data_IF_437878092995
#
_entry.id   IF_437878092995
#
_cell.length_a   1.000
_cell.length_b   1.000
_cell.length_c   1.000
_cell.angle_alpha   90.00
_cell.angle_beta   90.00
_cell.angle_gamma   90.00
#
_symmetry.space_group_name_H-M   'P 1'
#
loop_
_entity.id
_entity.type
_entity.pdbx_description
1 polymer ?
#
# COMPACT_ATOMS: atom_id res chain seq x y z
N UNK A 1 -14.06 -40.62 30.88
CA UNK A 1 -13.80 -39.07 31.12
C UNK A 1 -12.72 -38.89 30.51
N UNK A 2 -11.68 -39.71 30.31
CA UNK A 2 -10.19 -39.62 29.50
C UNK A 2 -10.21 -38.97 28.15
N UNK A 3 -11.51 -39.11 27.30
CA UNK A 3 -11.45 -38.41 26.09
C UNK A 3 -12.14 -37.25 26.01
N UNK A 4 -12.76 -36.99 27.46
CA UNK A 4 -13.35 -35.80 27.66
C UNK A 4 -12.16 -34.73 27.95
N UNK A 5 -11.38 -34.37 28.41
CA UNK A 5 -10.41 -34.22 28.96
C UNK A 5 -9.44 -33.86 27.76
N UNK A 6 -9.14 -35.09 26.90
CA UNK A 6 -8.57 -34.88 25.74
C UNK A 6 -9.15 -33.56 25.20
N UNK A 7 -10.13 -33.84 24.49
CA UNK A 7 -10.97 -32.64 23.80
C UNK A 7 -10.70 -31.30 24.05
N UNK A 8 -10.94 -31.26 25.70
CA UNK A 8 -10.54 -29.78 26.40
C UNK A 8 -9.59 -29.44 26.21
N UNK A 9 -9.07 -30.18 26.27
CA UNK A 9 -6.68 -29.61 25.82
C UNK A 9 -6.53 -28.90 24.48
N UNK A 10 -7.40 -30.16 23.44
CA UNK A 10 -6.98 -29.88 22.15
C UNK A 10 -8.03 -28.41 21.76
N UNK A 11 -9.09 -27.81 22.26
CA UNK A 11 -9.69 -26.83 21.99
C UNK A 11 -8.70 -25.47 22.57
N UNK A 12 -8.19 -25.80 23.53
CA UNK A 12 -7.28 -24.90 24.07
C UNK A 12 -6.34 -23.88 23.55
N UNK A 13 -5.71 -25.08 22.70
CA UNK A 13 -4.05 -25.17 21.72
C UNK A 13 -4.38 -24.67 20.33
N UNK A 14 -5.55 -24.42 20.10
CA UNK A 14 -6.21 -23.54 18.75
C UNK A 14 -6.35 -21.97 18.72
N UNK A 15 -5.96 -21.63 20.06
CA UNK A 15 -6.62 -20.15 20.26
C UNK A 15 -4.97 -19.35 20.13
N UNK A 16 -3.91 -19.47 20.01
CA UNK A 16 -2.78 -18.53 19.58
C UNK A 16 -2.77 -17.72 18.37
N UNK A 17 -3.60 -16.58 18.66
CA UNK A 17 -3.56 -15.58 17.62
C UNK A 17 -2.26 -14.82 17.90
N UNK A 18 -1.83 -14.92 16.43
CA UNK A 18 -0.54 -14.69 16.34
C UNK A 18 -0.84 -13.13 15.72
N UNK A 19 -0.50 -12.15 17.16
CA UNK A 19 -0.57 -10.77 16.84
C UNK A 19 0.48 -10.61 15.71
N UNK A 20 -0.12 -9.70 14.16
CA UNK A 20 1.16 -9.45 13.09
C UNK A 20 1.80 -7.85 13.70
N UNK A 21 3.03 -7.32 14.53
CA UNK A 21 3.52 -6.23 14.62
C UNK A 21 3.41 -5.41 13.28
N UNK A 22 2.83 -4.39 13.15
CA UNK A 22 3.40 -3.79 11.56
C UNK A 22 5.05 -2.70 11.60
N UNK A 23 5.94 -3.21 11.13
CA UNK A 23 7.22 -2.37 11.37
C UNK A 23 6.84 -1.40 10.31
N UNK A 24 7.19 -0.42 10.40
CA UNK A 24 7.29 0.82 9.30
C UNK A 24 8.16 0.54 8.50
N UNK A 25 8.00 0.30 7.34
CA UNK A 25 8.96 0.10 6.06
C UNK A 25 9.62 1.27 5.78
N UNK A 26 8.53 2.39 5.21
CA UNK A 26 9.24 3.78 4.68
C UNK A 26 8.75 5.03 5.31
N UNK A 27 9.11 5.74 5.18
CA UNK A 27 8.37 7.64 5.10
C UNK A 27 8.58 8.30 4.25
N UNK A 28 7.75 8.29 3.41
CA UNK A 28 7.71 9.59 2.67
C UNK A 28 7.24 11.09 2.77
N UNK A 29 8.52 11.88 2.87
CA UNK A 29 8.07 13.10 3.38
C UNK A 29 7.63 14.13 1.89
N UNK A 30 6.35 14.57 2.37
CA UNK A 30 5.59 15.84 1.76
C UNK A 30 4.57 16.61 1.33
N UNK A 31 4.87 17.75 0.56
CA UNK A 31 2.99 18.02 0.47
C UNK A 31 2.53 17.76 -1.04
N UNK A 32 1.63 16.77 -0.69
CA UNK A 32 1.03 16.14 -2.13
C UNK A 32 -0.22 16.43 -2.64
N UNK A 33 -1.24 16.86 -3.19
CA UNK A 33 -2.34 17.07 -3.33
C UNK A 33 -3.23 16.03 -3.76
N UNK A 34 -2.51 15.14 -3.88
CA UNK A 34 -2.81 13.75 -4.41
C UNK A 34 -2.32 12.39 -4.45
N UNK A 35 -3.26 11.09 -3.39
CA UNK A 35 -2.46 9.77 -3.39
C UNK A 35 -3.63 8.78 -3.57
N UNK A 36 -2.90 7.73 -4.41
CA UNK A 36 -3.02 6.44 -4.62
C UNK A 36 -2.42 5.59 -4.64
N UNK A 37 -2.68 3.84 -4.82
CA UNK A 37 -1.89 3.06 -4.66
C UNK A 37 -2.42 2.27 -6.42
N UNK A 38 -1.47 0.96 -6.56
CA UNK A 38 -2.17 0.36 -7.34
C UNK A 38 -2.21 -1.12 -6.40
N UNK A 39 -2.97 -2.50 -6.96
CA UNK A 39 -2.71 -3.50 -7.01
C UNK A 39 -1.44 -4.48 -6.69
N UNK A 40 -0.40 -3.61 -7.15
CA UNK A 40 0.59 -4.58 -7.05
C UNK A 40 1.71 -3.69 -5.94
N UNK A 41 1.23 -2.68 -5.22
CA UNK A 41 1.63 -2.27 -4.17
C UNK A 41 2.02 -0.85 -4.70
N UNK A 42 2.57 -0.50 -5.77
CA UNK A 42 3.25 1.20 -6.33
C UNK A 42 2.16 2.36 -5.43
N UNK A 43 3.21 3.55 -5.11
CA UNK A 43 2.54 4.39 -4.51
C UNK A 43 2.85 5.74 -5.42
N UNK A 44 1.64 6.34 -5.92
CA UNK A 44 1.44 7.36 -6.99
C UNK A 44 1.05 8.59 -6.24
N UNK A 45 2.05 9.40 -5.95
CA UNK A 45 1.55 11.08 -5.70
C UNK A 45 1.76 11.88 -6.47
N UNK A 46 0.50 12.66 -6.67
CA UNK A 46 0.54 14.03 -7.40
C UNK A 46 0.97 15.32 -6.73
N UNK A 47 1.26 16.01 -7.56
CA UNK A 47 1.33 17.74 -6.54
C UNK A 47 1.82 18.56 -7.87
N UNK A 48 0.73 19.19 -7.85
CA UNK A 48 0.06 20.37 -9.25
C UNK A 48 0.07 19.19 -10.92
N UNK A 49 1.27 20.12 -11.66
CA UNK A 49 1.43 19.48 -13.04
C UNK A 49 2.44 17.99 -12.53
N UNK A 50 2.69 17.43 -11.58
CA UNK A 50 3.90 16.54 -11.08
C UNK A 50 3.10 15.38 -10.56
N UNK A 51 3.78 14.32 -11.12
CA UNK A 51 3.54 12.65 -10.26
C UNK A 51 4.71 12.00 -10.00
N UNK A 52 4.85 11.49 -9.39
CA UNK A 52 5.58 10.70 -8.50
C UNK A 52 5.36 9.22 -7.75
N UNK A 53 6.29 8.39 -9.08
CA UNK A 53 6.11 6.88 -8.77
C UNK A 53 7.07 6.42 -7.60
N UNK A 54 6.18 5.86 -6.81
CA UNK A 54 6.99 5.39 -6.01
C UNK A 54 6.78 3.16 -5.88
N UNK A 55 7.88 2.51 -5.68
CA UNK A 55 8.18 1.16 -5.65
C UNK A 55 7.16 0.43 -4.57
N UNK A 56 6.77 -0.92 -4.42
CA UNK A 56 6.08 -0.82 -2.95
C UNK A 56 6.87 -0.68 -1.47
N UNK A 57 8.28 -0.87 -1.75
CA UNK A 57 9.22 -0.41 -0.70
C UNK A 57 9.37 0.85 -0.87
N UNK A 58 8.55 1.88 -1.04
CA UNK A 58 8.84 3.57 -1.45
C UNK A 58 9.91 3.82 -1.96
N UNK A 59 10.51 3.56 -2.43
CA UNK A 59 11.52 4.03 -3.67
C UNK A 59 11.28 4.52 -4.70
N UNK A 60 11.73 5.72 -4.92
CA UNK A 60 11.22 6.89 -5.96
C UNK A 60 11.98 5.85 -7.90
N UNK A 61 11.11 5.62 -8.23
CA UNK A 61 10.95 4.77 -9.66
C UNK A 61 10.92 6.04 -10.64
N UNK A 62 9.81 6.63 -10.52
CA UNK A 62 9.82 7.77 -11.55
C UNK A 62 8.69 9.00 -11.27
N UNK A 63 9.82 10.26 -11.69
CA UNK A 63 9.02 11.70 -11.73
C UNK A 63 8.40 12.25 -13.02
N UNK A 64 7.74 12.48 -13.32
CA UNK A 64 6.98 13.46 -14.49
C UNK A 64 6.47 14.59 -14.15
N UNK A 65 6.50 15.10 -15.04
CA UNK A 65 6.19 16.88 -15.13
C UNK A 65 5.13 17.06 -16.45
N UNK A 66 3.73 17.41 -16.56
CA UNK A 66 2.92 17.74 -17.95
C UNK A 66 2.25 18.89 -17.44
N UNK A 67 2.94 20.37 -17.30
CA UNK A 67 2.23 21.58 -17.05
C UNK A 67 1.17 21.58 -18.34
N UNK A 68 0.81 21.20 -19.38
CA UNK A 68 -0.41 20.88 -20.45
C UNK A 68 -1.54 20.47 -19.57
N UNK A 69 -1.07 19.62 -18.49
CA UNK A 69 -2.48 19.02 -18.11
C UNK A 69 -3.10 20.09 -16.63
N UNK A 70 -1.90 21.03 -16.54
CA UNK A 70 -2.68 21.34 -15.34
C UNK A 70 -2.45 20.49 -13.88
N UNK A 71 -3.14 20.69 -12.95
CA UNK A 71 -2.89 20.60 -11.75
C UNK A 71 -4.29 18.78 -12.41
N UNK A 72 -2.64 17.88 -11.51
CA UNK A 72 -3.53 16.59 -11.59
C UNK A 72 -4.04 16.20 -10.56
N UNK A 73 -5.38 15.87 -10.13
CA UNK A 73 -6.38 15.36 -9.42
C UNK A 73 -6.89 14.09 -8.63
N UNK A 74 -6.73 12.99 -10.31
CA UNK A 74 -6.82 11.88 -9.82
C UNK A 74 -6.07 11.03 -11.33
N UNK A 75 -5.46 9.90 -10.73
CA UNK A 75 -4.81 9.00 -11.20
C UNK A 75 -5.33 7.57 -11.59
N UNK A 76 -5.63 7.24 -12.77
CA UNK A 76 -6.24 6.03 -12.78
C UNK A 76 -4.77 5.01 -12.70
N UNK A 77 -5.27 3.85 -11.31
CA UNK A 77 -4.26 3.22 -11.89
C UNK A 77 -4.78 1.49 -11.68
N UNK A 78 -5.70 1.14 -12.44
CA UNK A 78 -6.27 -0.35 -12.33
C UNK A 78 -5.32 -0.84 -13.79
N UNK A 79 -4.46 -0.37 -14.59
CA UNK A 79 -3.57 -0.73 -15.26
C UNK A 79 -2.14 -0.39 -14.63
N UNK A 80 -0.91 -1.64 -14.00
CA UNK A 80 0.34 -0.51 -13.59
C UNK A 80 1.22 -0.07 -14.52
N UNK A 81 0.93 -0.70 -15.91
CA UNK A 81 1.83 -0.74 -17.20
C UNK A 81 0.95 0.49 -18.09
N UNK A 82 0.37 1.04 -17.34
CA UNK A 82 0.35 2.30 -18.24
C UNK A 82 -0.67 3.40 -17.30
N UNK A 83 0.08 4.35 -17.24
CA UNK A 83 -0.42 5.57 -16.38
C UNK A 83 -1.30 6.40 -17.23
N UNK A 84 -2.45 6.52 -16.71
CA UNK A 84 -3.67 7.45 -17.37
C UNK A 84 -4.63 8.79 -16.22
N UNK A 85 -4.31 9.76 -16.79
CA UNK A 85 -4.41 10.69 -15.81
C UNK A 85 -5.23 11.69 -16.75
#
# INVERSE_FOLDING_TARGET
MLSRLIFGTFLLVSFSANAQELKLAKTVVGKFDYMTTDHIGRLYLAKRDELFLYSEEGNLMYQYSDLSLGTITNVDTRNPLKLQL
#
